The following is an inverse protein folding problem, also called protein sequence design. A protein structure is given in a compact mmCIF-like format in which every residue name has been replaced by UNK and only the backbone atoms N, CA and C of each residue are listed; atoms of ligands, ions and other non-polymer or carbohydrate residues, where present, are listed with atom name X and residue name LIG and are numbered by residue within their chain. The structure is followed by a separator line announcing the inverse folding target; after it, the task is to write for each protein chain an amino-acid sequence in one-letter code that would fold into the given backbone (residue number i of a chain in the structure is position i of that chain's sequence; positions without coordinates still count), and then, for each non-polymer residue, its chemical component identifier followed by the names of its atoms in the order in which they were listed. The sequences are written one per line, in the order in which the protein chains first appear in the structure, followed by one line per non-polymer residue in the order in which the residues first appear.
data_IF_700114981566
#
_entry.id   IF_700114981566
#
_cell.length_a   1.000
_cell.length_b   1.000
_cell.length_c   1.000
_cell.angle_alpha   90.00
_cell.angle_beta   90.00
_cell.angle_gamma   90.00
#
_symmetry.space_group_name_H-M   'P 1'
#
loop_
_entity.id
_entity.type
_entity.pdbx_description
1 polymer ?
#
# COMPACT_ATOMS: atom_id res chain seq x y z
N UNK A 1 12.28 -10.70 32.77
CA UNK A 1 11.45 -10.30 31.76
C UNK A 1 10.79 -11.23 31.33
N UNK A 2 9.64 -10.53 30.66
CA UNK A 2 8.50 -11.37 30.13
C UNK A 2 9.24 -12.05 28.30
N UNK A 3 9.57 -13.56 28.36
CA UNK A 3 10.07 -13.87 27.30
C UNK A 3 11.07 -13.49 26.88
N UNK A 4 12.48 -13.55 27.72
CA UNK A 4 13.63 -13.21 27.36
C UNK A 4 13.76 -11.98 26.89
N UNK A 5 12.75 -10.89 26.79
CA UNK A 5 12.73 -9.57 27.05
C UNK A 5 12.91 -8.72 27.28
N UNK A 6 14.15 -7.84 27.34
CA UNK A 6 14.85 -6.50 28.17
C UNK A 6 13.74 -5.75 27.89
N UNK A 7 13.35 -5.00 29.38
CA UNK A 7 12.31 -3.67 29.04
C UNK A 7 12.74 -3.05 30.47
N UNK A 8 13.11 -2.19 30.36
CA UNK A 8 13.76 -1.29 31.28
C UNK A 8 12.20 0.10 31.72
N UNK A 9 11.45 -0.09 32.53
CA UNK A 9 10.88 0.75 33.32
C UNK A 9 11.14 1.40 34.34
N UNK A 10 11.01 2.92 34.41
CA UNK A 10 11.00 4.08 35.61
C UNK A 10 9.56 4.95 36.02
N UNK A 11 9.31 5.35 36.86
CA UNK A 11 8.61 6.23 37.24
C UNK A 11 7.45 5.62 37.77
N UNK A 12 6.34 6.09 38.31
CA UNK A 12 5.43 5.85 38.83
C UNK A 12 3.96 5.83 38.18
N UNK A 13 3.14 5.40 38.62
CA UNK A 13 1.00 4.99 38.49
C UNK A 13 0.77 5.90 39.63
N UNK A 14 -0.19 6.51 39.36
CA UNK A 14 -1.33 7.43 40.77
C UNK A 14 -2.02 7.23 40.59
N UNK A 15 -2.91 6.88 41.50
CA UNK A 15 -4.96 6.81 41.40
C UNK A 15 -5.32 7.94 42.49
N UNK A 16 -5.16 9.28 41.68
CA UNK A 16 -5.81 10.35 42.28
C UNK A 16 -7.20 10.18 42.28
N UNK A 17 -8.39 10.96 42.82
CA UNK A 17 -9.95 10.89 42.89
C UNK A 17 -10.51 10.77 41.59
N UNK A 18 -9.63 11.40 40.77
CA UNK A 18 -10.11 11.17 39.65
C UNK A 18 -9.06 11.18 38.07
N UNK A 19 -9.40 10.11 37.57
CA UNK A 19 -8.18 9.79 36.59
C UNK A 19 -7.46 8.79 37.00
N UNK A 20 -6.16 8.42 36.44
CA UNK A 20 -5.09 7.78 36.40
C UNK A 20 -3.39 9.01 36.05
N UNK A 21 -2.86 8.89 37.04
CA UNK A 21 -1.42 9.92 36.79
C UNK A 21 -0.04 9.26 36.56
N UNK A 22 0.16 9.72 35.47
CA UNK A 22 1.67 9.04 34.99
C UNK A 22 2.51 9.43 34.57
N UNK A 23 3.85 8.58 35.19
CA UNK A 23 5.19 9.27 35.20
C UNK A 23 6.14 8.09 34.82
N UNK A 24 5.62 7.68 33.21
CA UNK A 24 6.76 6.31 33.26
C UNK A 24 7.65 6.86 31.87
N UNK A 25 8.98 6.34 32.05
CA UNK A 25 9.80 6.42 31.25
C UNK A 25 10.50 4.71 30.87
N UNK A 26 10.17 4.34 29.73
CA UNK A 26 10.31 3.31 29.25
C UNK A 26 11.57 2.71 27.87
N UNK A 27 12.45 2.12 28.04
CA UNK A 27 13.38 1.92 26.94
C UNK A 27 13.53 0.11 26.94
N UNK A 28 13.27 -0.53 25.58
CA UNK A 28 14.05 -1.62 25.11
C UNK A 28 15.10 -1.77 24.21
N UNK A 29 16.02 -1.43 24.07
CA UNK A 29 16.93 -1.34 23.57
C UNK A 29 17.06 -2.31 23.14
N UNK A 30 17.30 -2.74 21.70
CA UNK A 30 18.01 -3.64 20.85
C UNK A 30 17.64 -5.33 21.02
N UNK A 31 16.18 -5.24 21.11
CA UNK A 31 15.47 -6.77 21.28
C UNK A 31 15.43 -7.63 20.31
N UNK A 32 15.68 -8.96 20.30
CA UNK A 32 15.33 -9.44 19.23
C UNK A 32 13.60 -9.21 18.81
N UNK A 33 13.66 -9.13 17.62
CA UNK A 33 12.54 -8.73 16.72
C UNK A 33 11.25 -9.69 17.08
N UNK A 34 11.93 -10.95 17.62
CA UNK A 34 10.80 -12.22 17.76
C UNK A 34 10.39 -11.96 19.12
N UNK A 35 11.32 -11.10 19.99
CA UNK A 35 10.66 -11.27 21.58
C UNK A 35 9.63 -10.66 21.78
N UNK A 36 9.72 -9.45 21.10
CA UNK A 36 8.79 -8.23 20.97
C UNK A 36 7.65 -8.83 20.10
N UNK A 37 7.98 -9.33 18.86
CA UNK A 37 6.57 -10.09 18.55
C UNK A 37 5.24 -10.84 19.31
N UNK A 38 6.04 -11.41 19.91
CA UNK A 38 5.24 -12.13 21.40
C UNK A 38 4.67 -11.40 22.48
N UNK A 39 4.77 -10.14 22.51
CA UNK A 39 4.02 -8.97 23.55
C UNK A 39 2.46 -8.48 23.01
N UNK A 40 2.57 -9.24 21.40
CA UNK A 40 1.03 -8.90 20.91
C UNK A 40 -0.42 -9.88 21.26
N UNK A 41 -0.79 -9.42 21.93
CA UNK A 41 -2.10 -10.30 22.94
C UNK A 41 -2.39 -11.37 22.03
N UNK A 42 -2.69 -11.85 22.45
CA UNK A 42 -2.79 -13.79 22.54
C UNK A 42 -3.98 -13.94 21.39
N UNK A 43 -4.42 -13.15 20.71
CA UNK A 43 -5.34 -13.73 19.86
C UNK A 43 -4.63 -14.04 17.79
N UNK A 44 -3.85 -14.07 18.82
CA UNK A 44 -2.67 -14.35 17.12
C UNK A 44 -1.55 -15.33 18.12
N UNK A 45 -1.58 -16.50 19.09
CA UNK A 45 -0.31 -17.06 19.58
C UNK A 45 -0.26 -18.22 19.20
N UNK A 46 -1.64 -18.64 18.56
CA UNK A 46 -1.01 -20.55 17.36
C UNK A 46 -0.43 -20.39 16.57
N UNK A 47 -0.31 -18.98 15.64
CA UNK A 47 0.86 -19.03 14.50
C UNK A 47 1.86 -18.88 15.18
N UNK A 48 2.12 -17.77 15.98
CA UNK A 48 3.28 -17.58 16.57
C UNK A 48 4.52 -17.90 16.67
N UNK A 49 4.36 -19.38 17.18
CA UNK A 49 5.19 -20.16 17.74
C UNK A 49 6.03 -21.19 16.57
N UNK A 50 5.55 -20.73 15.70
CA UNK A 50 6.00 -21.37 14.10
C UNK A 50 6.33 -20.18 13.14
N UNK A 51 6.51 -18.54 13.48
CA UNK A 51 6.70 -17.46 12.93
C UNK A 51 8.44 -17.73 13.13
N UNK A 52 8.97 -17.44 11.74
CA UNK A 52 10.25 -17.43 11.89
C UNK A 52 10.85 -15.71 11.76
N UNK A 53 11.66 -15.46 12.65
CA UNK A 53 11.64 -13.76 12.60
C UNK A 53 13.25 -13.87 13.21
N UNK A 54 13.91 -12.68 12.33
CA UNK A 54 15.26 -11.95 13.02
C UNK A 54 15.26 -10.66 12.75
N UNK A 55 16.21 -10.31 13.42
CA UNK A 55 16.52 -8.56 13.13
C UNK A 55 16.38 -8.32 14.32
N UNK A 56 16.59 -6.90 14.81
CA UNK A 56 16.15 -6.00 16.30
C UNK A 56 15.21 -5.16 15.99
N UNK A 57 14.96 -4.88 17.00
CA UNK A 57 13.67 -3.50 17.40
C UNK A 57 14.35 -3.23 18.66
N UNK A 58 14.34 -1.82 18.75
CA UNK A 58 14.29 -0.45 19.68
C UNK A 58 13.01 0.06 20.26
N UNK A 59 13.00 0.13 20.90
CA UNK A 59 11.74 1.39 21.74
C UNK A 59 12.41 2.13 22.81
N UNK A 60 11.98 3.39 22.75
CA UNK A 60 11.68 4.15 24.03
C UNK A 60 11.06 5.51 24.18
N UNK A 61 10.37 5.61 25.51
CA UNK A 61 9.64 6.57 25.26
C UNK A 61 9.09 6.90 26.66
N UNK A 62 8.54 7.91 26.68
CA UNK A 62 7.63 8.20 28.30
C UNK A 62 6.48 8.48 28.02
N UNK A 63 5.54 8.18 28.97
CA UNK A 63 4.35 9.30 29.19
C UNK A 63 4.30 9.52 30.48
N UNK A 64 3.57 10.94 30.24
CA UNK A 64 3.74 11.93 31.65
C UNK A 64 2.79 12.84 31.55
N UNK A 65 1.57 12.65 32.93
CA UNK A 65 0.35 13.15 32.78
C UNK A 65 -0.76 12.35 33.21
N UNK A 66 -2.12 13.46 33.81
CA UNK A 66 -3.27 12.71 34.30
C UNK A 66 -4.09 12.62 32.91
N UNK A 67 -4.47 11.16 32.76
CA UNK A 67 -5.62 10.60 32.25
C UNK A 67 -7.18 10.05 32.66
N UNK A 68 -7.60 11.26 32.02
CA UNK A 68 -9.25 11.38 32.24
C UNK A 68 -10.01 10.60 31.16
N UNK A 69 -11.14 10.77 30.96
CA UNK A 69 -12.40 11.15 29.94
C UNK A 69 -12.26 12.29 28.99
N UNK A 70 -11.45 13.28 29.25
CA UNK A 70 -11.40 14.74 28.29
C UNK A 70 -9.52 14.59 28.53
N UNK A 71 -9.07 13.97 28.70
CA UNK A 71 -7.24 14.39 28.77
C UNK A 71 -6.57 13.37 28.22
N UNK A 72 -5.54 13.05 27.75
CA UNK A 72 -4.53 12.15 27.77
C UNK A 72 -3.48 12.74 28.50
N UNK A 73 -2.11 11.83 29.10
CA UNK A 73 -1.12 12.07 29.54
C UNK A 73 -0.92 12.65 28.08
N UNK A 74 0.46 13.39 27.83
CA UNK A 74 1.41 13.68 26.70
C UNK A 74 2.77 12.16 26.99
N UNK A 75 2.93 11.79 25.54
CA UNK A 75 4.35 11.02 25.31
C UNK A 75 4.86 11.23 24.09
N UNK A 76 5.72 10.53 24.11
CA UNK A 76 6.94 10.50 23.00
C UNK A 76 7.39 9.39 22.98
N UNK A 77 7.07 8.66 21.60
CA UNK A 77 7.87 7.40 21.52
C UNK A 77 7.90 6.81 20.70
N UNK A 78 9.88 6.48 20.83
CA UNK A 78 10.12 6.14 19.28
C UNK A 78 10.45 4.41 19.18
N UNK A 79 10.40 4.21 17.60
CA UNK A 79 10.29 2.83 16.97
C UNK A 79 11.46 2.76 16.37
N UNK A 80 12.57 1.93 16.48
CA UNK A 80 13.61 1.33 15.24
C UNK A 80 13.36 -0.12 15.33
N UNK A 81 13.40 -0.45 13.96
CA UNK A 81 13.63 -1.39 13.61
C UNK A 81 14.60 -1.75 12.55
N UNK A 82 16.07 -2.81 12.63
CA UNK A 82 16.90 -2.94 12.12
C UNK A 82 16.96 -4.34 11.24
N UNK A 83 16.89 -4.34 10.17
CA UNK A 83 17.05 -5.77 9.20
C UNK A 83 16.02 -6.52 9.76
N UNK A 84 15.20 -6.26 10.24
CA UNK A 84 13.63 -7.34 10.64
C UNK A 84 13.30 -8.21 9.34
N UNK A 85 12.67 -9.52 9.45
CA UNK A 85 12.45 -10.14 9.42
C UNK A 85 11.12 -11.30 9.66
N UNK A 86 10.29 -11.39 9.05
CA UNK A 86 9.58 -12.81 9.26
C UNK A 86 9.25 -13.10 8.41
N UNK A 87 8.51 -14.35 8.65
CA UNK A 87 8.13 -15.57 7.83
C UNK A 87 7.00 -16.58 8.35
N UNK A 88 5.68 -16.30 8.15
CA UNK A 88 4.79 -17.19 8.53
C UNK A 88 4.68 -18.41 7.53
N UNK A 89 4.56 -19.61 8.22
CA UNK A 89 4.67 -20.72 7.23
C UNK A 89 3.66 -21.28 6.18
N UNK A 90 2.58 -20.42 6.33
CA UNK A 90 1.97 -20.82 5.26
C UNK A 90 2.37 -19.79 3.83
N UNK A 91 3.17 -18.64 4.24
CA UNK A 91 3.89 -17.84 3.12
C UNK A 91 5.33 -18.14 2.38
N UNK A 92 5.49 -18.85 1.51
CA UNK A 92 6.45 -19.23 0.41
C UNK A 92 8.12 -18.46 0.68
N UNK A 93 7.53 -17.17 0.66
CA UNK A 93 9.27 -16.50 1.31
C UNK A 93 8.66 -15.52 2.33
N UNK A 94 9.83 -14.60 2.60
CA UNK A 94 9.40 -13.89 4.28
C UNK A 94 9.14 -12.19 3.58
N UNK A 95 8.95 -11.41 4.59
CA UNK A 95 9.29 -10.35 4.44
C UNK A 95 10.12 -10.06 5.17
N UNK A 96 11.12 -9.12 4.69
CA UNK A 96 12.44 -8.93 5.18
C UNK A 96 13.01 -7.73 4.92
N UNK A 97 14.75 -7.55 5.15
CA UNK A 97 15.01 -6.19 5.31
C UNK A 97 14.10 -4.99 5.59
N UNK A 98 13.51 -5.39 6.73
CA UNK A 98 12.79 -4.53 7.30
C UNK A 98 13.31 -3.69 8.19
N UNK A 99 13.36 -2.00 8.37
CA UNK A 99 14.23 -1.25 8.52
C UNK A 99 13.21 -0.27 8.73
N UNK A 100 12.72 0.47 9.84
CA UNK A 100 11.48 1.44 10.29
C UNK A 100 12.05 2.55 11.29
N UNK A 101 11.70 3.57 11.12
CA UNK A 101 12.06 4.58 12.26
C UNK A 101 11.03 5.03 12.39
N UNK A 102 10.07 5.06 13.58
CA UNK A 102 8.94 6.07 13.76
C UNK A 102 9.01 6.65 15.08
N UNK A 103 8.17 7.48 15.39
CA UNK A 103 7.89 8.64 16.34
C UNK A 103 6.80 8.82 16.37
N UNK A 104 5.71 9.03 17.55
CA UNK A 104 4.72 8.90 17.56
C UNK A 104 4.40 9.95 18.51
N UNK A 105 3.98 11.32 19.17
CA UNK A 105 4.18 12.52 19.70
C UNK A 105 2.85 12.84 20.31
N UNK A 106 2.44 13.34 21.32
CA UNK A 106 1.90 14.16 21.82
C UNK A 106 2.31 14.73 22.98
N UNK A 107 2.27 16.40 23.26
CA UNK A 107 3.27 17.17 24.04
C UNK A 107 1.83 17.87 24.55
N UNK A 108 0.63 17.59 24.32
CA UNK A 108 -0.62 18.18 24.91
C UNK A 108 -1.33 16.93 25.74
N UNK A 109 -2.38 17.50 26.08
CA UNK A 109 -4.04 16.71 26.83
C UNK A 109 -4.68 16.34 26.02
N UNK A 110 -4.73 16.66 24.68
CA UNK A 110 -5.44 16.46 23.75
C UNK A 110 -5.01 15.23 22.45
N UNK A 111 -6.02 14.45 22.42
CA UNK A 111 -5.93 13.09 21.31
C UNK A 111 -5.51 13.75 19.95
N UNK A 112 -6.38 14.95 19.38
CA UNK A 112 -6.33 15.12 18.22
C UNK A 112 -4.84 15.71 17.87
N UNK A 113 -4.33 16.58 18.72
CA UNK A 113 -2.40 16.43 18.60
C UNK A 113 -1.52 15.43 18.36
N UNK A 114 -1.59 14.22 18.21
CA UNK A 114 -0.87 13.16 18.37
C UNK A 114 -0.32 13.52 16.87
N UNK A 115 0.92 13.49 16.90
CA UNK A 115 1.74 13.57 15.42
C UNK A 115 2.14 12.10 15.00
N UNK A 116 2.66 11.92 14.25
CA UNK A 116 3.38 10.18 13.43
C UNK A 116 4.72 10.64 12.37
N UNK A 117 5.13 9.99 13.04
CA UNK A 117 6.44 10.71 12.07
C UNK A 117 7.37 9.11 11.56
N UNK A 118 7.15 9.04 10.57
CA UNK A 118 7.96 7.76 9.63
C UNK A 118 9.14 8.24 8.29
N UNK A 119 10.31 8.69 9.29
CA UNK A 119 10.86 9.53 8.49
C UNK A 119 11.78 8.81 7.35
N UNK A 120 11.74 7.21 7.55
CA UNK A 120 12.26 6.24 6.29
C UNK A 120 11.56 4.65 6.33
N UNK A 121 11.16 4.13 6.09
CA UNK A 121 10.61 2.74 6.04
C UNK A 121 11.42 2.36 4.53
N UNK A 122 11.71 0.91 5.10
CA UNK A 122 12.11 0.03 4.07
C UNK A 122 11.44 -1.29 4.08
N UNK A 123 11.23 -2.31 3.36
CA UNK A 123 10.86 -4.02 3.23
C UNK A 123 11.30 -4.60 1.92
N UNK A 124 11.31 -6.42 2.25
CA UNK A 124 11.41 -6.71 0.95
C UNK A 124 10.38 -7.70 1.07
N UNK A 125 9.49 -7.69 -0.26
CA UNK A 125 7.87 -8.58 -0.01
C UNK A 125 8.94 -9.91 -1.07
N UNK A 126 9.77 -10.97 -0.67
CA UNK A 126 10.58 -11.39 -1.64
C UNK A 126 11.48 -10.75 -2.38
N UNK A 127 11.46 -10.78 -3.33
CA UNK A 127 12.40 -9.83 -4.39
C UNK A 127 12.01 -8.34 -4.80
N UNK A 128 10.34 -8.09 -3.96
CA UNK A 128 10.06 -7.15 -4.20
C UNK A 128 9.98 -5.81 -3.13
N UNK A 129 11.04 -4.45 -3.43
CA UNK A 129 11.25 -3.83 -2.37
C UNK A 129 10.43 -2.90 -2.69
N UNK A 130 10.14 -1.99 -1.16
CA UNK A 130 8.87 -1.06 -1.32
C UNK A 130 9.40 -0.32 0.08
N UNK A 131 9.94 1.20 -0.31
CA UNK A 131 10.12 2.41 1.05
C UNK A 131 9.65 3.46 0.48
N UNK A 132 9.40 4.12 1.61
CA UNK A 132 8.87 5.24 1.63
C UNK A 132 9.55 6.30 2.79
N UNK A 133 8.22 6.75 3.10
CA UNK A 133 8.29 7.97 4.42
C UNK A 133 6.92 8.03 4.88
N UNK A 134 6.62 8.84 5.48
CA UNK A 134 5.40 9.24 6.11
C UNK A 134 5.63 10.08 7.19
N UNK A 135 4.50 11.06 7.21
CA UNK A 135 4.51 12.30 8.76
C UNK A 135 2.32 12.72 8.87
N UNK A 136 2.33 12.70 9.80
CA UNK A 136 1.10 13.04 10.23
C UNK A 136 1.02 13.61 11.28
N UNK A 137 0.86 15.26 10.98
CA UNK A 137 0.93 16.54 11.80
C UNK A 137 0.36 16.24 12.89
N UNK A 138 -0.85 16.09 12.98
CA UNK A 138 -2.20 15.69 13.70
C UNK A 138 -3.21 15.18 13.80
N UNK A 139 -4.31 14.17 14.42
CA UNK A 139 -5.82 13.89 14.44
C UNK A 139 -6.57 14.66 14.13
N UNK A 140 -6.92 15.81 14.58
CA UNK A 140 -7.22 16.77 14.04
C UNK A 140 -8.36 17.07 12.42
N UNK A 141 -7.08 17.91 11.38
CA UNK A 141 -7.25 17.63 10.13
C UNK A 141 -6.52 16.71 9.79
N UNK A 142 -5.83 15.46 9.88
CA UNK A 142 -5.36 14.92 9.08
C UNK A 142 -3.88 15.32 8.11
N UNK A 143 -3.56 16.35 7.96
CA UNK A 143 -2.62 16.94 7.67
C UNK A 143 -1.14 16.21 7.49
N UNK A 144 -1.05 15.75 6.56
CA UNK A 144 0.00 14.35 6.12
C UNK A 144 1.11 14.67 4.67
N UNK A 145 1.77 14.20 5.06
CA UNK A 145 2.59 13.71 3.84
C UNK A 145 3.55 12.68 3.82
N UNK A 146 3.50 12.22 2.70
CA UNK A 146 4.19 11.11 2.50
C UNK A 146 4.31 10.38 1.17
N UNK A 147 5.70 9.60 0.78
CA UNK A 147 6.01 8.78 -0.37
C UNK A 147 6.13 7.36 -0.28
N UNK A 148 5.43 6.43 -1.18
CA UNK A 148 5.79 5.43 -1.22
C UNK A 148 6.50 4.92 -2.85
N UNK A 149 7.61 4.27 -2.73
CA UNK A 149 8.29 3.40 -3.79
C UNK A 149 8.63 2.23 -3.84
N UNK A 150 8.00 1.46 -4.75
CA UNK A 150 8.11 -0.17 -4.98
C UNK A 150 8.28 -0.67 -6.32
N UNK A 151 9.00 -2.06 -6.58
CA UNK A 151 8.82 -2.40 -7.71
C UNK A 151 8.42 -3.83 -6.81
N UNK A 152 7.50 -4.82 -8.13
CA UNK A 152 6.45 -5.80 -7.75
C UNK A 152 7.02 -7.05 -8.94
N UNK A 153 7.13 -7.84 -8.88
CA UNK A 153 7.31 -8.82 -9.73
C UNK A 153 5.57 -9.50 -9.57
N UNK A 154 4.89 -9.55 -10.20
CA UNK A 154 3.34 -10.33 -9.87
C UNK A 154 3.23 -11.54 -9.84
N UNK A 155 4.56 -12.49 -10.82
CA UNK A 155 4.64 -13.88 -10.94
C UNK A 155 4.80 -14.02 -9.64
N UNK A 156 5.99 -13.97 -8.45
CA UNK A 156 6.13 -13.52 -7.56
C UNK A 156 5.44 -13.51 -5.99
N UNK A 157 4.08 -12.78 -6.48
CA UNK A 157 3.53 -11.98 -5.62
C UNK A 157 2.16 -13.27 -5.57
N UNK A 158 1.91 -13.43 -6.83
CA UNK A 158 0.96 -14.85 -6.89
C UNK A 158 1.24 -15.89 -6.54
N UNK A 159 2.85 -16.42 -6.51
CA UNK A 159 3.25 -17.65 -5.89
C UNK A 159 3.04 -17.48 -4.32
N UNK A 160 3.07 -16.32 -3.72
CA UNK A 160 2.85 -15.84 -2.31
C UNK A 160 1.43 -15.60 -1.47
N UNK A 161 0.11 -14.99 -2.65
CA UNK A 161 -0.96 -14.84 -2.44
C UNK A 161 -1.27 -15.17 -3.90
N UNK A 162 -1.82 -16.51 -4.34
CA UNK A 162 -2.43 -17.29 -5.04
C UNK A 162 -4.16 -16.82 -5.49
N UNK A 163 -4.59 -16.54 -6.71
CA UNK A 163 -5.27 -15.90 -6.82
C UNK A 163 -6.01 -17.27 -7.64
N UNK A 164 -6.85 -17.60 -6.87
CA UNK A 164 -7.63 -18.75 -8.19
C UNK A 164 -8.34 -18.80 -9.53
N UNK A 165 -8.18 -19.87 -10.10
CA UNK A 165 -7.95 -19.84 -11.41
C UNK A 165 -7.54 -18.37 -12.29
N UNK A 166 -6.53 -17.94 -11.78
CA UNK A 166 -5.76 -17.02 -12.75
C UNK A 166 -4.39 -16.84 -12.25
N UNK A 167 -3.61 -16.79 -13.60
CA UNK A 167 -2.54 -17.45 -13.37
C UNK A 167 -1.78 -15.30 -14.05
N UNK A 168 -0.89 -15.07 -13.17
CA UNK A 168 -0.36 -13.56 -13.27
C UNK A 168 0.48 -13.16 -13.31
N UNK A 169 1.54 -12.51 -14.29
CA UNK A 169 2.65 -11.94 -14.22
C UNK A 169 3.03 -10.38 -14.71
N UNK A 170 4.10 -10.01 -14.31
CA UNK A 170 4.89 -8.88 -15.03
C UNK A 170 5.53 -8.05 -13.82
N UNK A 171 5.84 -6.89 -14.40
CA UNK A 171 6.65 -6.41 -13.35
C UNK A 171 5.89 -4.93 -13.46
N UNK A 172 5.56 -4.25 -11.91
CA UNK A 172 5.00 -2.81 -11.99
C UNK A 172 6.03 -2.17 -10.79
N UNK A 173 6.17 -1.16 -12.02
CA UNK A 173 7.28 0.21 -10.59
C UNK A 173 6.30 1.20 -10.74
N UNK A 174 6.71 1.46 -9.37
CA UNK A 174 5.65 2.52 -8.96
C UNK A 174 6.28 3.81 -7.78
N UNK A 175 6.09 5.10 -7.98
CA UNK A 175 6.31 6.01 -6.77
C UNK A 175 4.96 6.65 -6.70
N UNK A 176 4.50 7.21 -6.23
CA UNK A 176 3.44 7.97 -5.35
C UNK A 176 3.86 8.74 -4.40
N UNK A 177 3.66 9.82 -4.05
CA UNK A 177 3.58 11.15 -3.28
C UNK A 177 2.33 12.09 -2.92
N UNK A 178 1.94 12.05 -1.74
CA UNK A 178 0.51 12.90 -1.15
C UNK A 178 1.09 14.00 -0.10
N UNK A 179 0.28 14.82 -0.29
CA UNK A 179 0.62 16.24 0.57
C UNK A 179 -0.80 16.95 0.94
N UNK A 180 -0.85 16.97 2.44
CA UNK A 180 -2.02 18.16 2.51
C UNK A 180 -2.88 17.26 3.43
N UNK A 181 -3.93 17.69 3.65
CA UNK A 181 -5.89 17.21 4.42
C UNK A 181 -6.21 16.31 3.73
N UNK A 182 -6.54 15.34 4.91
CA UNK A 182 -7.46 14.24 4.54
C UNK A 182 -9.12 14.59 5.50
N UNK A 183 -10.30 14.84 4.64
CA UNK A 183 -11.41 14.98 5.24
C UNK A 183 -12.42 14.16 4.44
N UNK A 184 -12.49 13.07 5.41
CA UNK A 184 -13.93 12.15 4.41
C UNK A 184 -15.20 12.61 4.07
N UNK A 185 -15.47 13.50 5.72
CA UNK A 185 -16.87 13.89 5.44
C UNK A 185 -17.05 15.21 4.43
N UNK A 186 -16.03 16.12 4.27
CA UNK A 186 -16.06 17.38 3.03
C UNK A 186 -15.62 16.21 1.75
N UNK A 187 -15.27 15.08 1.90
CA UNK A 187 -14.29 14.68 0.61
C UNK A 187 -13.08 15.16 0.40
N UNK A 188 -12.44 15.68 0.98
CA UNK A 188 -11.23 16.17 0.71
C UNK A 188 -10.27 15.40 0.69
N UNK A 189 -9.25 15.13 0.25
CA UNK A 189 -8.14 14.04 -0.38
C UNK A 189 -6.66 15.14 -0.28
N UNK A 190 -5.53 14.99 0.09
CA UNK A 190 -4.36 15.67 -0.38
C UNK A 190 -4.61 15.28 -1.43
N UNK A 191 -3.27 16.80 -1.68
CA UNK A 191 -2.96 16.78 -3.23
C UNK A 191 -1.70 15.12 -3.48
N UNK A 192 -2.11 14.79 -4.45
CA UNK A 192 -1.55 13.62 -4.91
C UNK A 192 -0.27 13.72 -6.38
N UNK A 193 0.69 12.40 -6.73
CA UNK A 193 1.18 12.37 -7.98
C UNK A 193 1.94 11.36 -8.00
N UNK A 194 1.47 10.66 -8.61
CA UNK A 194 1.73 9.00 -8.86
C UNK A 194 2.08 8.82 -10.08
N UNK A 195 2.88 7.57 -10.40
CA UNK A 195 4.00 7.24 -11.78
C UNK A 195 3.53 5.59 -11.56
N UNK A 196 2.96 5.12 -12.53
CA UNK A 196 3.28 3.50 -12.66
C UNK A 196 3.43 3.54 -14.09
N UNK A 197 4.80 2.41 -13.76
CA UNK A 197 5.09 1.73 -14.85
C UNK A 197 4.60 0.48 -15.27
N UNK A 198 4.32 -0.69 -15.84
CA UNK A 198 3.59 -2.00 -15.96
C UNK A 198 4.60 -2.73 -17.17
N UNK A 199 5.02 -3.55 -16.96
CA UNK A 199 5.90 -4.33 -18.08
C UNK A 199 6.12 -5.48 -18.04
N UNK A 200 5.72 -6.68 -19.50
CA UNK A 200 6.03 -8.03 -19.49
C UNK A 200 4.84 -8.58 -18.65
N UNK A 201 3.94 -8.37 -18.91
CA UNK A 201 2.80 -8.04 -18.34
C UNK A 201 2.10 -9.53 -19.16
N UNK A 202 1.31 -10.21 -18.21
CA UNK A 202 0.65 -11.44 -18.45
C UNK A 202 -0.49 -12.10 -17.51
N UNK A 203 -2.39 -11.96 -18.28
CA UNK A 203 -3.09 -12.39 -17.32
C UNK A 203 -4.12 -13.57 -18.23
N UNK A 204 -3.93 -14.42 -17.25
CA UNK A 204 -4.77 -16.09 -17.99
C UNK A 204 -5.72 -16.38 -16.63
N UNK A 205 -6.71 -16.00 -17.09
CA UNK A 205 -7.40 -16.51 -16.05
C UNK A 205 -8.64 -17.84 -17.28
N UNK A 206 -9.05 -19.04 -15.78
CA UNK A 206 -9.47 -20.17 -16.38
C UNK A 206 -10.72 -20.03 -16.94
N UNK A 207 -11.46 -18.93 -16.72
CA UNK A 207 -12.47 -19.09 -17.93
C UNK A 207 -12.87 -19.05 -19.32
N UNK A 208 -11.64 -18.09 -19.54
CA UNK A 208 -11.28 -17.69 -20.70
C UNK A 208 -10.42 -18.79 -21.59
N UNK A 209 -10.47 -18.68 -22.88
CA UNK A 209 -9.11 -19.94 -23.74
C UNK A 209 -8.31 -19.13 -23.44
N UNK A 210 -8.30 -17.84 -23.85
CA UNK A 210 -6.97 -17.15 -24.20
C UNK A 210 -6.68 -16.20 -23.05
N UNK A 211 -5.19 -15.92 -23.18
CA UNK A 211 -4.35 -15.18 -22.67
C UNK A 211 -4.21 -13.79 -23.14
N UNK A 212 -4.10 -12.82 -22.06
CA UNK A 212 -3.97 -11.36 -22.43
C UNK A 212 -1.89 -11.28 -22.14
N UNK A 213 -1.24 -11.30 -23.46
CA UNK A 213 -0.07 -11.00 -23.64
C UNK A 213 0.95 -9.90 -23.74
N UNK A 214 2.13 -9.67 -23.13
CA UNK A 214 2.93 -8.85 -23.32
C UNK A 214 2.39 -7.26 -22.89
N UNK A 215 1.69 -7.55 -21.78
CA UNK A 215 0.75 -6.45 -21.02
C UNK A 215 1.81 -5.15 -20.74
N UNK A 216 1.28 -3.57 -20.90
CA UNK A 216 2.33 -2.84 -20.78
C UNK A 216 1.59 -1.59 -20.66
N UNK A 217 1.87 -0.86 -19.56
CA UNK A 217 1.25 0.54 -19.27
C UNK A 217 2.47 1.40 -18.70
N UNK A 218 2.07 3.01 -19.30
CA UNK A 218 3.16 3.77 -18.63
C UNK A 218 1.55 4.99 -18.02
N UNK A 219 1.49 4.86 -16.58
CA UNK A 219 0.29 6.12 -15.79
C UNK A 219 0.86 6.85 -15.41
N UNK A 220 0.03 7.81 -15.07
CA UNK A 220 0.48 8.74 -14.24
C UNK A 220 -1.17 9.50 -13.50
N UNK A 221 -1.21 9.51 -12.05
CA UNK A 221 -2.62 10.00 -11.49
C UNK A 221 -2.24 11.65 -11.08
N UNK A 222 -3.15 12.57 -10.58
CA UNK A 222 -2.34 13.69 -10.02
C UNK A 222 -3.74 14.53 -10.01
N UNK A 223 -3.51 15.02 -8.60
CA UNK A 223 -4.61 15.90 -8.19
C UNK A 223 -3.68 17.10 -7.86
N UNK A 224 -3.91 18.33 -7.85
CA UNK A 224 -2.96 19.23 -7.14
C UNK A 224 -4.02 20.27 -6.27
N UNK A 225 -5.10 20.11 -5.73
CA UNK A 225 -6.06 20.55 -4.89
C UNK A 225 -7.18 19.33 -3.87
N UNK A 226 -6.49 17.89 -4.30
CA UNK A 226 -7.33 16.94 -3.69
C UNK A 226 -8.94 16.98 -3.60
N UNK A 227 -8.88 17.65 -4.43
CA UNK A 227 -10.96 17.42 -5.17
C UNK A 227 -11.07 16.77 -6.64
N UNK A 228 -12.24 15.81 -6.46
CA UNK A 228 -12.64 14.71 -7.34
C UNK A 228 -12.79 15.69 -9.00
N UNK A 229 -12.59 16.79 -8.96
CA UNK A 229 -12.81 17.65 -10.15
C UNK A 229 -11.81 17.53 -10.62
N UNK A 230 -10.16 17.72 -9.80
CA UNK A 230 -9.23 18.33 -9.93
C UNK A 230 -8.10 16.88 -10.46
N UNK A 231 -9.18 15.44 -10.30
CA UNK A 231 -7.71 14.14 -10.44
C UNK A 231 -7.76 14.18 -12.18
N UNK A 232 -6.97 14.15 -12.05
CA UNK A 232 -6.83 12.84 -13.54
C UNK A 232 -5.70 12.49 -13.63
N UNK A 233 -6.28 11.08 -14.36
CA UNK A 233 -5.27 10.07 -14.70
C UNK A 233 -5.40 9.94 -16.22
N UNK A 234 -3.95 9.46 -16.76
CA UNK A 234 -3.15 9.63 -17.39
C UNK A 234 -2.38 8.65 -17.87
N UNK A 235 -3.07 7.36 -18.73
CA UNK A 235 -2.36 6.41 -19.72
C UNK A 235 -1.89 6.75 -20.95
N UNK A 236 -0.49 7.26 -20.53
CA UNK A 236 0.42 8.04 -21.78
C UNK A 236 0.67 7.31 -22.65
N UNK A 237 0.81 5.51 -22.69
CA UNK A 237 0.78 4.22 -23.34
C UNK A 237 0.30 2.90 -22.45
N UNK A 238 -0.35 2.08 -23.10
CA UNK A 238 -0.85 1.11 -22.97
C UNK A 238 -1.14 -0.26 -24.13
N UNK A 239 -0.52 -0.94 -24.05
CA UNK A 239 -0.63 -2.30 -25.16
C UNK A 239 -0.75 -3.76 -24.55
N UNK A 240 -1.22 -4.28 -25.36
CA UNK A 240 -1.53 -6.12 -25.03
C UNK A 240 -1.18 -7.11 -26.51
N UNK A 241 -0.78 -8.12 -26.04
CA UNK A 241 -1.57 -8.69 -27.50
C UNK A 241 -2.36 -10.08 -26.46
N UNK A 242 -3.66 -10.19 -27.72
CA UNK A 242 -4.25 -11.33 -27.85
C UNK A 242 -4.38 -12.06 -28.86
N UNK A 243 -4.37 -13.17 -28.63
CA UNK A 243 -3.87 -14.33 -30.23
C UNK A 243 -3.16 -13.78 -30.92
N UNK A 244 -2.15 -13.45 -30.49
CA UNK A 244 -1.08 -12.61 -31.77
C UNK A 244 -1.48 -11.54 -32.45
N UNK A 245 -2.57 -10.91 -31.81
CA UNK A 245 -2.85 -9.71 -32.49
C UNK A 245 -2.88 -8.51 -31.41
N UNK A 246 -2.48 -7.02 -31.70
CA UNK A 246 -1.64 -6.40 -31.16
C UNK A 246 -2.75 -4.90 -30.62
N UNK A 247 -2.93 -4.45 -29.54
CA UNK A 247 -3.69 -3.52 -29.31
C UNK A 247 -2.60 -2.25 -28.78
N UNK A 248 -2.88 -1.65 -28.82
CA UNK A 248 -2.09 -0.16 -28.32
C UNK A 248 -2.94 0.82 -27.91
N UNK A 249 -3.06 1.93 -27.44
CA UNK A 249 -3.50 3.36 -26.66
C UNK A 249 -2.59 3.68 -26.15
N UNK A 250 -3.76 5.20 -25.68
CA UNK A 250 -3.63 5.55 -25.01
C UNK A 250 -5.29 6.54 -24.13
N UNK A 251 -4.83 6.69 -22.75
CA UNK A 251 -6.54 7.08 -22.47
C UNK A 251 -6.14 8.40 -21.16
N UNK A 252 -6.85 9.04 -21.04
CA UNK A 252 -6.36 10.83 -20.24
C UNK A 252 -7.96 10.70 -19.77
N UNK A 253 -8.24 10.65 -18.59
CA UNK A 253 -9.52 11.06 -17.60
C UNK A 253 -9.36 11.78 -16.61
N UNK A 254 -10.07 13.15 -16.55
CA UNK A 254 -9.91 14.14 -16.15
C UNK A 254 -11.33 14.55 -15.63
N UNK A 255 -11.40 15.29 -14.10
CA UNK A 255 -12.79 15.89 -13.47
C UNK A 255 -13.42 13.94 -13.18
N UNK A 256 -13.17 13.98 -12.37
CA UNK A 256 -13.64 12.19 -11.92
C UNK A 256 -14.87 12.40 -11.55
N UNK A 257 -15.59 13.57 -11.39
CA UNK A 257 -17.25 13.75 -10.87
C UNK A 257 -17.54 13.75 -12.90
N UNK A 258 -17.32 14.38 -13.39
CA UNK A 258 -17.69 14.45 -14.41
C UNK A 258 -17.32 13.07 -15.44
N UNK A 259 -16.14 12.90 -15.13
CA UNK A 259 -15.65 11.79 -16.14
C UNK A 259 -15.12 12.05 -17.63
N UNK A 260 -14.63 13.43 -17.85
CA UNK A 260 -14.29 13.44 -18.89
C UNK A 260 -12.89 12.47 -19.73
N UNK A 261 -12.84 12.04 -20.60
CA UNK A 261 -12.54 11.23 -21.05
C UNK A 261 -11.61 11.48 -22.75
N UNK A 262 -10.69 11.28 -23.25
CA UNK A 262 -9.84 11.18 -24.62
C UNK A 262 -9.24 10.17 -24.28
N UNK A 263 -9.15 9.56 -25.40
CA UNK A 263 -8.72 8.32 -25.75
C UNK A 263 -8.52 7.71 -27.27
N UNK A 264 -7.55 7.33 -27.70
CA UNK A 264 -6.81 6.36 -28.56
C UNK A 264 -6.27 5.25 -28.40
N UNK A 265 -7.38 4.34 -29.28
CA UNK A 265 -6.74 2.60 -29.23
C UNK A 265 -7.05 2.29 -30.70
N UNK A 266 -5.97 1.61 -31.06
CA UNK A 266 -5.48 0.74 -32.55
C UNK A 266 -4.84 -0.54 -32.12
N UNK A 267 -5.40 -1.03 -33.05
CA UNK A 267 -5.12 -2.42 -33.14
C UNK A 267 -5.71 -3.01 -34.39
N UNK A 268 -5.49 -4.73 -34.62
CA UNK A 268 -5.94 -5.84 -34.88
C UNK A 268 -6.83 -6.51 -34.40
N UNK A 269 -7.60 -6.59 -35.00
CA UNK A 269 -8.82 -8.33 -34.15
C UNK A 269 -9.03 -9.15 -35.31
N UNK A 270 -8.50 -10.66 -35.12
CA UNK A 270 -9.12 -11.53 -35.68
C UNK A 270 -10.36 -11.96 -35.60
N UNK A 271 -11.85 -11.92 -36.01
CA UNK A 271 -12.87 -11.99 -36.00
C UNK A 271 -13.13 -13.46 -35.66
N UNK A 272 -12.33 -14.64 -36.03
CA UNK A 272 -12.55 -16.04 -35.95
C UNK A 272 -11.97 -16.62 -34.64
N UNK A 273 -10.98 -15.56 -34.07
CA UNK A 273 -10.33 -15.91 -32.81
C UNK A 273 -10.90 -15.60 -31.56
N UNK A 274 -11.61 -14.25 -31.82
CA UNK A 274 -12.04 -13.75 -30.83
C UNK A 274 -13.48 -14.71 -30.98
N UNK A 275 -14.25 -15.08 -31.82
CA UNK A 275 -15.53 -15.47 -31.57
C UNK A 275 -15.14 -16.98 -30.78
N UNK A 276 -13.93 -17.43 -31.11
CA UNK A 276 -13.33 -19.05 -30.18
C UNK A 276 -13.69 -18.16 -28.83
N UNK A 277 -13.32 -17.32 -28.25
CA UNK A 277 -13.61 -17.03 -26.70
C UNK A 277 -14.45 -16.52 -26.15
N UNK A 278 -15.40 -15.58 -27.23
CA UNK A 278 -16.52 -15.24 -26.80
C UNK A 278 -17.50 -15.32 -27.46
N UNK A 279 -17.84 -16.76 -27.60
CA UNK A 279 -18.86 -17.09 -29.04
C UNK A 279 -20.28 -16.68 -28.58
N UNK A 280 -20.63 -16.07 -29.87
CA UNK A 280 -22.17 -15.76 -30.03
C UNK A 280 -22.77 -16.92 -30.29
N UNK A 281 -24.28 -17.00 -30.11
CA UNK A 281 -24.67 -18.44 -29.97
C UNK A 281 -25.37 -18.43 -31.67
N UNK A 282 -25.36 -19.05 -32.23
CA UNK A 282 -25.81 -18.94 -33.99
C UNK A 282 -25.00 -17.69 -35.52
N UNK A 283 -24.00 -17.58 -34.27
CA UNK A 283 -23.37 -16.39 -35.11
C UNK A 283 -21.77 -16.69 -35.55
N UNK A 284 -21.12 -16.74 -36.70
CA UNK A 284 -20.02 -17.06 -37.30
C UNK A 284 -19.18 -15.84 -38.06
N UNK A 285 -18.37 -15.32 -37.16
CA UNK A 285 -17.84 -13.86 -37.82
C UNK A 285 -16.13 -14.76 -38.35
N UNK A 286 -15.75 -14.25 -39.65
CA UNK A 286 -14.51 -14.32 -40.29
C UNK A 286 -13.72 -13.20 -40.76
N UNK A 287 -12.79 -13.31 -40.86
CA UNK A 287 -11.84 -12.10 -41.05
C UNK A 287 -11.21 -11.18 -39.95
N UNK A 288 -10.52 -10.31 -40.65
CA UNK A 288 -9.91 -9.06 -39.49
C UNK A 288 -10.14 -8.05 -39.96
N UNK A 289 -10.39 -7.19 -38.68
CA UNK A 289 -10.73 -6.10 -38.28
C UNK A 289 -9.70 -5.05 -37.70
N UNK A 290 -8.78 -4.08 -38.88
CA UNK A 290 -7.94 -2.93 -38.04
C UNK A 290 -8.82 -2.20 -37.92
N UNK A 291 -8.75 -1.36 -36.99
CA UNK A 291 -8.91 -0.23 -36.59
C UNK A 291 -8.14 1.11 -36.13
N UNK A 292 -8.46 2.11 -35.75
CA UNK A 292 -7.82 3.25 -35.43
C UNK A 292 -9.16 4.18 -34.62
N UNK A 293 -9.62 4.18 -33.63
CA UNK A 293 -10.53 4.90 -32.20
C UNK A 293 -9.83 5.80 -32.13
N UNK A 294 -10.72 7.05 -32.26
CA UNK A 294 -10.06 8.22 -31.50
C UNK A 294 -11.24 8.95 -31.01
N UNK A 295 -11.70 8.45 -29.27
CA UNK A 295 -12.60 8.64 -28.54
C UNK A 295 -12.52 9.96 -27.71
N UNK A 296 -13.82 10.80 -27.77
CA UNK A 296 -13.85 12.06 -26.36
C UNK A 296 -15.20 11.92 -25.57
N UNK A 297 -15.54 11.73 -24.42
CA UNK A 297 -16.46 11.74 -23.78
C UNK A 297 -16.77 12.57 -22.53
N UNK A 298 -17.63 12.81 -21.92
CA UNK A 298 -17.94 12.95 -20.53
C UNK A 298 -19.17 11.99 -20.10
N UNK A 299 -19.39 11.86 -18.73
CA UNK A 299 -20.36 10.88 -18.42
C UNK A 299 -21.41 11.74 -17.37
#
# INVERSE_FOLDING_TARGET
GLNDFLFNMNGFIALPEEGVDYDLAFAAPDSDFKSVLSLVPGMYTESFSSIKSSGTMSFEGFVKGLYTETSIPSFDINLQIKDGMFQYPELPKPVDKINVNMAVKNETSQLENTSIQIPTFSMNFGSNPISGNFTLQNLRDYLMEGELNGKLNLKELTSIFPIEGTSLAGNLDFSARAKGRYDSTNKVLPAIAAQFKFSEGYVKNAEYPAALEKIHAVASIRSDKGSMQDFVADFSSFGFELEGEKIEGNLRIADFEALNWQGAVAGAVDLEKIMAIFPIADTELKGKIQANINSTGSY
#
